data_IF_064984767989
#
_entry.id   IF_064984767989
#
_cell.length_a   1.000
_cell.length_b   1.000
_cell.length_c   1.000
_cell.angle_alpha   90.00
_cell.angle_beta   90.00
_cell.angle_gamma   90.00
#
_symmetry.space_group_name_H-M   'P 1'
#
loop_
_entity.id
_entity.type
_entity.pdbx_description
1 polymer ?
#
# COMPACT_ATOMS: atom_id res chain seq x y z
N UNK A 1 8.49 20.21 1.74
CA UNK A 1 7.99 20.04 0.47
C UNK A 1 6.29 19.69 0.14
N UNK A 2 5.00 19.89 0.01
CA UNK A 2 4.02 19.61 -0.37
C UNK A 2 3.81 17.72 -0.56
N UNK A 3 2.61 17.43 -0.27
CA UNK A 3 1.80 16.11 -0.79
C UNK A 3 1.87 16.10 -2.13
N UNK A 4 1.32 16.92 -2.79
CA UNK A 4 1.30 17.08 -3.93
C UNK A 4 2.09 16.87 -5.04
N UNK A 5 3.07 18.04 -4.55
CA UNK A 5 4.65 18.12 -5.10
C UNK A 5 5.52 16.57 -4.89
N UNK A 6 5.50 16.27 -4.01
CA UNK A 6 6.30 14.80 -3.52
C UNK A 6 5.34 13.72 -4.62
N UNK A 7 3.74 13.79 -4.80
CA UNK A 7 3.00 12.66 -5.44
C UNK A 7 3.49 13.12 -7.12
N UNK A 8 3.16 14.01 -7.64
CA UNK A 8 3.63 14.58 -8.44
C UNK A 8 5.31 14.15 -9.11
N UNK A 9 6.30 14.27 -8.46
CA UNK A 9 7.32 13.37 -8.86
C UNK A 9 7.74 11.86 -8.78
N UNK A 10 6.82 11.08 -7.78
CA UNK A 10 7.11 9.62 -7.48
C UNK A 10 6.12 9.03 -8.07
N UNK A 11 4.69 9.35 -8.16
CA UNK A 11 3.88 8.68 -8.34
C UNK A 11 4.12 7.69 -9.64
N UNK A 12 4.16 7.51 -10.89
CA UNK A 12 5.03 6.91 -11.77
C UNK A 12 5.58 5.68 -11.31
N UNK A 13 6.67 6.36 -10.65
CA UNK A 13 7.80 5.55 -9.89
C UNK A 13 7.17 4.11 -8.73
N UNK A 14 6.32 5.26 -7.81
CA UNK A 14 5.82 3.78 -7.11
C UNK A 14 4.78 3.40 -7.87
N UNK A 15 3.88 3.38 -8.85
CA UNK A 15 3.11 2.39 -9.59
C UNK A 15 3.95 1.23 -10.37
N UNK A 16 5.20 2.13 -11.01
CA UNK A 16 6.01 0.91 -11.43
C UNK A 16 6.19 -0.56 -10.34
N UNK A 17 6.56 0.12 -9.26
CA UNK A 17 7.35 -0.31 -8.10
C UNK A 17 6.06 -1.56 -7.67
N UNK A 18 4.34 -0.77 -7.37
CA UNK A 18 3.92 -1.56 -6.92
C UNK A 18 3.32 -2.89 -8.49
N UNK A 19 3.34 -2.40 -9.40
CA UNK A 19 2.59 -2.96 -10.71
C UNK A 19 3.54 -4.45 -10.73
N UNK A 20 5.46 -4.51 -10.73
CA UNK A 20 5.92 -5.23 -10.07
C UNK A 20 5.49 -6.33 -9.12
N UNK A 21 4.69 -6.33 -8.34
CA UNK A 21 4.80 -6.97 -7.28
C UNK A 21 2.75 -7.60 -7.53
N UNK A 22 2.25 -6.82 -7.85
CA UNK A 22 0.82 -7.07 -8.14
C UNK A 22 0.05 -7.24 -9.25
N UNK A 23 -0.67 -8.57 -9.60
CA UNK A 23 -0.92 -9.13 -10.30
C UNK A 23 -1.86 -8.65 -11.07
N UNK A 24 -3.09 -8.00 -10.50
CA UNK A 24 -3.76 -7.16 -10.66
C UNK A 24 -4.13 -5.60 -11.46
N UNK A 25 -4.32 -5.05 -12.18
CA UNK A 25 -4.09 -3.67 -12.53
C UNK A 25 -5.20 -2.54 -11.58
N UNK A 26 -6.33 -3.78 -11.40
CA UNK A 26 -7.53 -2.67 -10.32
C UNK A 26 -6.78 -2.74 -9.04
N UNK A 27 -6.01 -4.00 -8.48
CA UNK A 27 -5.48 -3.69 -7.22
C UNK A 27 -4.26 -3.02 -7.26
N UNK A 28 -3.37 -2.80 -8.31
CA UNK A 28 -2.83 -1.75 -8.40
C UNK A 28 -3.17 -0.42 -8.46
N UNK A 29 -4.07 -0.01 -8.48
CA UNK A 29 -4.83 1.51 -8.49
C UNK A 29 -5.43 1.44 -7.32
N UNK A 30 -6.40 0.61 -6.62
CA UNK A 30 -6.65 0.73 -5.37
C UNK A 30 -5.30 0.86 -4.25
N UNK A 31 -4.10 0.04 -4.39
CA UNK A 31 -2.37 0.42 -3.61
C UNK A 31 -2.25 1.62 -3.90
N UNK A 32 -2.06 2.23 -4.89
CA UNK A 32 -1.45 3.24 -5.43
C UNK A 32 -2.29 4.31 -4.46
N UNK A 33 -3.58 4.39 -4.50
CA UNK A 33 -4.74 5.27 -4.17
C UNK A 33 -3.84 5.25 -1.91
N UNK A 34 -3.86 3.94 -1.85
CA UNK A 34 -4.05 4.09 -0.24
C UNK A 34 -2.46 4.29 0.29
N UNK A 35 -1.44 4.05 -0.66
CA UNK A 35 -0.47 4.94 -0.76
C UNK A 35 -0.56 6.65 -0.68
N UNK A 36 -0.92 7.05 -1.60
CA UNK A 36 -1.59 8.16 -1.76
C UNK A 36 -1.96 8.92 0.00
N UNK A 37 -3.12 8.51 0.04
CA UNK A 37 -3.34 8.79 1.64
C UNK A 37 -2.84 8.97 2.53
N UNK A 38 -1.72 7.37 2.61
CA UNK A 38 -0.69 7.70 3.55
C UNK A 38 0.10 8.76 3.52
N UNK A 39 1.01 9.10 2.01
CA UNK A 39 1.69 10.23 1.97
C UNK A 39 1.32 11.25 2.82
N UNK A 40 0.00 11.46 2.35
CA UNK A 40 -0.92 13.01 2.61
C UNK A 40 -0.97 12.99 4.46
N UNK A 41 -1.00 11.63 4.81
CA UNK A 41 -1.58 11.39 6.16
C UNK A 41 0.23 12.17 7.06
N UNK A 42 1.41 11.02 6.70
CA UNK A 42 2.57 10.74 7.14
C UNK A 42 3.80 12.35 6.99
N UNK A 43 3.34 12.58 5.83
CA UNK A 43 4.62 13.47 5.79
C UNK A 43 4.78 14.67 5.86
N UNK A 44 3.93 15.27 6.94
CA UNK A 44 4.20 16.16 7.66
C UNK A 44 5.25 16.19 9.05
N UNK A 45 5.48 14.75 9.75
CA UNK A 45 6.20 14.67 10.14
C UNK A 45 8.02 14.18 9.44
N UNK A 46 7.83 13.98 8.58
CA UNK A 46 9.44 14.34 8.04
C UNK A 46 10.03 15.34 8.13
N UNK A 47 10.86 15.51 8.98
CA UNK A 47 11.90 16.69 8.93
C UNK A 47 13.28 16.24 7.92
N UNK A 48 13.26 15.15 7.60
CA UNK A 48 14.37 14.58 6.78
C UNK A 48 14.50 14.11 5.49
N UNK A 49 14.69 15.34 4.18
CA UNK A 49 14.36 15.46 3.32
C UNK A 49 15.20 14.33 2.45
N UNK A 50 16.31 13.83 2.87
CA UNK A 50 17.03 13.08 2.51
C UNK A 50 16.60 11.45 3.17
N UNK A 51 15.31 10.96 3.86
CA UNK A 51 15.08 9.85 3.92
C UNK A 51 13.19 9.72 3.24
N UNK A 52 13.30 10.70 2.25
CA UNK A 52 12.16 10.37 1.72
C UNK A 52 11.65 9.31 0.94
N UNK A 53 12.17 9.67 0.04
CA UNK A 53 12.58 8.31 -1.33
C UNK A 53 12.68 7.21 -0.55
N UNK A 54 12.62 6.47 0.46
CA UNK A 54 13.46 5.69 0.82
C UNK A 54 12.17 5.28 2.17
N UNK A 55 11.01 6.32 2.72
CA UNK A 55 10.23 6.25 3.34
C UNK A 55 8.87 6.36 2.34
N UNK A 56 8.91 6.65 1.20
CA UNK A 56 7.83 6.84 0.20
C UNK A 56 7.83 5.01 -0.25
N UNK A 57 8.71 4.61 -0.33
CA UNK A 57 8.94 2.77 -0.75
C UNK A 57 8.14 2.13 0.65
N UNK A 58 8.82 2.18 1.40
CA UNK A 58 8.20 1.56 2.78
C UNK A 58 6.75 1.78 2.41
N UNK A 59 6.36 2.58 2.40
CA UNK A 59 4.51 3.19 2.85
C UNK A 59 4.11 2.20 1.24
N UNK A 60 4.75 2.33 0.19
CA UNK A 60 3.97 1.73 -0.37
C UNK A 60 3.99 -0.22 -0.29
N UNK A 61 5.64 -0.44 0.04
CA UNK A 61 5.89 -2.11 0.56
C UNK A 61 4.46 -2.59 1.75
N UNK A 62 3.94 -1.62 2.87
CA UNK A 62 3.34 -1.93 3.36
C UNK A 62 2.33 -1.95 3.25
N UNK A 63 1.77 -1.13 2.09
CA UNK A 63 0.52 -0.88 1.62
C UNK A 63 0.21 -2.14 0.80
N UNK A 64 1.42 -2.79 -0.28
CA UNK A 64 1.10 -3.89 -0.86
C UNK A 64 0.57 -5.25 0.17
N UNK A 65 1.54 -5.24 1.69
CA UNK A 65 1.49 -6.05 2.09
C UNK A 65 0.09 -6.39 3.13
N UNK A 66 -0.42 -5.02 3.38
CA UNK A 66 -2.12 -5.06 4.24
C UNK A 66 -3.03 -5.28 2.75
N UNK A 67 -2.63 -5.06 1.41
CA UNK A 67 -3.52 -5.33 0.46
C UNK A 67 -3.91 -7.06 0.40
N UNK A 68 -2.30 -7.47 0.67
CA UNK A 68 -2.86 -9.22 0.29
C UNK A 68 -3.34 -9.72 1.98
N UNK A 69 -3.24 -9.19 2.84
CA UNK A 69 -3.37 -9.37 4.05
C UNK A 69 -5.29 -9.22 4.36
N UNK A 70 -5.46 -8.48 3.59
CA UNK A 70 -6.82 -8.16 3.42
C UNK A 70 -7.51 -9.09 2.47
N UNK A 71 -6.74 -9.58 1.35
CA UNK A 71 -7.51 -10.35 0.58
C UNK A 71 -7.83 -11.58 0.73
N UNK A 72 -6.62 -11.74 1.70
CA UNK A 72 -6.48 -13.30 2.39
C UNK A 72 -7.68 -13.44 3.89
N UNK A 73 -7.65 -12.35 4.11
CA UNK A 73 -8.97 -12.30 5.14
C UNK A 73 -10.47 -12.45 5.08
N UNK A 74 -10.54 -11.84 3.69
CA UNK A 74 -11.62 -11.73 2.89
C UNK A 74 -12.00 -13.68 2.16
N UNK A 75 -10.90 -13.59 1.71
CA UNK A 75 -11.02 -15.14 0.98
C UNK A 75 -11.18 -16.22 2.26
N UNK A 76 -11.50 -15.64 3.53
CA UNK A 76 -11.23 -16.97 4.48
C UNK A 76 -13.48 -16.28 4.87
N UNK A 77 -14.71 -16.52 4.32
CA UNK A 77 -15.48 -16.60 5.21
C UNK A 77 -16.13 -18.21 5.58
N UNK A 78 -15.74 -17.92 6.87
CA UNK A 78 -16.65 -19.37 7.76
C UNK A 78 -16.85 -20.68 7.75
N UNK A 79 -15.98 -21.47 6.81
CA UNK A 79 -15.58 -22.68 6.68
C UNK A 79 -14.85 -23.23 7.89
N UNK A 80 -14.88 -22.70 8.45
CA UNK A 80 -13.92 -23.49 10.07
C UNK A 80 -14.53 -23.68 10.68
N UNK A 81 -16.05 -23.73 10.74
CA UNK A 81 -17.22 -24.07 11.85
C UNK A 81 -17.94 -25.14 11.63
N UNK A 82 -17.54 -26.04 10.92
CA UNK A 82 -18.29 -27.17 10.70
C UNK A 82 -17.74 -28.42 11.69
N UNK A 83 -18.15 -28.27 12.78
CA UNK A 83 -17.69 -29.50 13.93
C UNK A 83 -16.38 -30.32 13.67
N UNK A 84 -15.66 -30.15 14.47
CA UNK A 84 -15.30 -30.72 15.44
C UNK A 84 -15.72 -31.30 16.49
N UNK A 85 -16.03 -33.15 16.37
CA UNK A 85 -16.76 -33.82 17.27
C UNK A 85 -17.87 -33.98 17.66
N UNK A 86 -18.98 -34.75 18.30
CA UNK A 86 -18.64 -36.20 18.74
C UNK A 86 -18.79 -37.27 17.54
#
# INVERSE_FOLDING_TARGET
MTPSAVWSAFSARLRGFIAKRVREEVDIDDILQDVFAKIHAGLGGLQEEDRLEAWLFQVARRAIVDHYRKRRAVALPEDVAEKTAP
#
